data_IF_264806824147
#
_entry.id   IF_264806824147
#
_cell.length_a   1.000
_cell.length_b   1.000
_cell.length_c   1.000
_cell.angle_alpha   90.00
_cell.angle_beta   90.00
_cell.angle_gamma   90.00
#
_symmetry.space_group_name_H-M   'P 1'
#
loop_
_entity.id
_entity.type
_entity.pdbx_description
1 polymer ?
#
# COMPACT_ATOMS: atom_id res chain seq x y z
N UNK A 1 -15.59 -17.37 3.57
CA UNK A 1 -15.61 -15.93 3.69
C UNK A 1 -14.69 -15.16 3.86
N UNK A 2 -13.39 -15.31 3.29
CA UNK A 2 -12.39 -14.53 3.83
C UNK A 2 -12.45 -13.24 4.58
N UNK A 3 -12.27 -13.32 5.84
CA UNK A 3 -12.47 -12.20 6.75
C UNK A 3 -11.26 -11.59 6.69
N UNK A 4 -11.14 -10.61 5.48
CA UNK A 4 -9.94 -9.73 5.44
C UNK A 4 -10.80 -8.78 6.84
N UNK A 5 -9.77 -8.41 7.45
CA UNK A 5 -9.54 -8.25 8.90
C UNK A 5 -9.35 -6.52 8.42
N UNK A 6 -9.94 -5.52 8.12
CA UNK A 6 -10.01 -4.34 7.67
C UNK A 6 -8.71 -3.74 8.65
N UNK A 7 -8.05 -3.06 8.07
CA UNK A 7 -6.51 -2.55 9.17
C UNK A 7 -7.37 -0.88 9.86
N UNK A 8 -7.53 -1.12 10.97
CA UNK A 8 -8.26 0.29 11.74
C UNK A 8 -7.04 1.31 10.85
N UNK A 9 -8.50 1.97 10.50
CA UNK A 9 -8.23 3.58 9.90
C UNK A 9 -6.94 4.15 9.45
N UNK A 10 -6.18 3.94 9.03
CA UNK A 10 -4.89 4.69 8.62
C UNK A 10 -4.75 4.84 7.02
N UNK A 11 -5.24 3.64 6.72
CA UNK A 11 -4.77 3.23 5.26
C UNK A 11 -5.83 4.12 3.91
N UNK A 12 -6.87 4.65 4.68
CA UNK A 12 -7.80 5.10 3.58
C UNK A 12 -7.40 6.52 2.72
N UNK A 13 -6.18 6.96 3.08
CA UNK A 13 -5.52 8.11 2.33
C UNK A 13 -4.88 7.49 1.13
N UNK A 14 -4.31 5.98 0.73
CA UNK A 14 -3.76 5.24 -0.01
C UNK A 14 -5.35 5.60 -1.20
N UNK A 15 -5.01 6.33 -2.37
CA UNK A 15 -5.71 6.48 -3.60
C UNK A 15 -5.80 4.65 -4.18
N UNK A 16 -4.98 3.67 -3.20
CA UNK A 16 -5.32 2.46 -4.16
C UNK A 16 -4.94 1.29 -2.75
N UNK A 17 -5.50 0.60 -2.40
CA UNK A 17 -5.16 -0.99 -1.69
C UNK A 17 -3.76 -1.28 -1.20
N UNK A 18 -3.46 -1.84 0.17
CA UNK A 18 -2.25 -1.88 -0.23
C UNK A 18 -1.96 -3.53 -0.71
N UNK A 19 -2.70 -3.94 -0.46
CA UNK A 19 -2.52 -5.08 -1.40
C UNK A 19 -2.27 -5.55 -3.14
N UNK A 20 -3.04 -4.34 -3.66
CA UNK A 20 -3.23 -4.33 -5.34
C UNK A 20 -1.57 -3.14 -5.53
N UNK A 21 -1.44 -2.70 -4.76
CA UNK A 21 -0.28 -2.21 -4.18
C UNK A 21 1.04 -2.50 -4.01
N UNK A 22 1.03 -3.59 -3.04
CA UNK A 22 2.23 -4.78 -3.14
C UNK A 22 2.51 -5.41 -4.18
N UNK A 23 1.01 -5.86 -4.93
CA UNK A 23 1.15 -6.79 -6.24
C UNK A 23 1.89 -6.17 -7.15
N UNK A 24 1.35 -4.75 -7.65
CA UNK A 24 1.97 -4.22 -8.30
C UNK A 24 3.52 -3.91 -8.27
N UNK A 25 4.12 -3.89 -7.24
CA UNK A 25 5.78 -3.30 -6.78
C UNK A 25 6.27 -4.71 -7.24
N UNK A 26 5.81 -5.79 -7.13
CA UNK A 26 6.38 -7.70 -7.43
C UNK A 26 6.24 -7.83 -8.35
N UNK A 27 5.03 -7.12 -9.39
CA UNK A 27 5.26 -7.67 -10.86
C UNK A 27 5.62 -6.46 -11.33
N UNK A 28 6.20 -6.73 -12.80
CA UNK A 28 6.62 -5.27 -13.49
C UNK A 28 5.17 -5.34 -14.56
N UNK A 29 4.87 -6.37 -15.22
CA UNK A 29 3.61 -5.67 -15.88
C UNK A 29 2.27 -5.40 -15.24
N UNK A 30 1.99 -5.67 -13.78
CA UNK A 30 1.12 -4.96 -13.19
C UNK A 30 1.27 -3.68 -12.36
N UNK A 31 2.83 -3.28 -12.50
CA UNK A 31 3.37 -1.61 -11.66
C UNK A 31 3.21 -1.17 -13.29
N UNK A 32 3.57 -1.30 -14.56
CA UNK A 32 3.05 -0.65 -15.73
C UNK A 32 1.75 -0.74 -15.87
N UNK A 33 0.76 -1.37 -16.10
CA UNK A 33 -0.74 -1.10 -16.15
C UNK A 33 -0.90 -0.20 -15.04
N UNK A 34 -0.55 -0.32 -14.02
CA UNK A 34 -0.89 0.91 -12.76
C UNK A 34 -1.00 1.92 -12.86
N UNK A 35 0.65 2.05 -13.10
CA UNK A 35 1.37 3.26 -13.56
C UNK A 35 0.11 4.58 -14.67
N UNK A 36 0.04 3.54 -15.73
CA UNK A 36 -0.77 3.97 -16.77
C UNK A 36 -2.38 4.25 -16.24
N UNK A 37 -2.59 3.43 -15.70
CA UNK A 37 -4.53 3.36 -15.45
C UNK A 37 -4.47 4.41 -14.70
N UNK A 38 -3.34 4.50 -13.34
CA UNK A 38 -3.82 5.71 -12.64
C UNK A 38 -2.64 7.42 -12.96
N UNK A 39 -2.09 7.34 -14.45
CA UNK A 39 -1.51 8.29 -14.62
C UNK A 39 -0.23 8.66 -13.68
N UNK A 40 -0.07 7.92 -13.00
CA UNK A 40 1.44 7.88 -12.24
C UNK A 40 2.84 7.37 -12.68
N UNK A 41 3.53 8.10 -12.31
CA UNK A 41 4.96 7.74 -12.07
C UNK A 41 5.32 6.83 -10.97
N UNK A 42 7.12 6.43 -11.89
CA UNK A 42 7.66 5.50 -10.90
C UNK A 42 7.71 5.64 -9.64
N UNK A 43 8.01 7.25 -9.61
CA UNK A 43 8.34 7.98 -8.08
C UNK A 43 6.91 7.86 -7.07
N UNK A 44 5.53 8.14 -7.98
CA UNK A 44 4.34 7.65 -7.40
C UNK A 44 4.23 6.10 -6.72
N UNK A 45 4.60 5.13 -7.67
CA UNK A 45 4.31 4.46 -7.15
C UNK A 45 5.50 4.17 -5.52
N UNK A 46 6.47 4.38 -5.81
CA UNK A 46 7.58 4.39 -4.35
C UNK A 46 6.69 5.14 -3.71
N UNK A 47 6.78 6.24 -3.73
CA UNK A 47 6.33 7.24 -2.47
C UNK A 47 5.31 6.88 -1.98
N UNK A 48 4.36 6.28 -2.64
CA UNK A 48 2.93 5.34 -2.04
C UNK A 48 3.36 3.78 -1.34
N UNK A 49 4.53 3.33 -1.64
CA UNK A 49 5.45 2.06 -0.58
C UNK A 49 5.85 2.73 0.50
N UNK A 50 6.72 3.57 0.54
CA UNK A 50 7.21 4.48 1.72
C UNK A 50 6.03 4.67 2.37
N UNK A 51 5.38 5.33 1.99
CA UNK A 51 4.22 5.63 2.97
C UNK A 51 3.44 4.37 3.76
N UNK A 52 3.28 3.11 3.18
CA UNK A 52 2.56 1.91 3.32
C UNK A 52 3.45 1.96 4.37
N UNK A 53 5.05 1.69 3.78
CA UNK A 53 5.79 0.85 4.95
C UNK A 53 6.10 1.98 6.63
N UNK A 54 5.66 3.00 6.33
CA UNK A 54 5.91 4.01 7.49
C UNK A 54 4.55 3.56 8.34
N UNK A 55 3.16 3.49 7.94
CA UNK A 55 2.25 3.56 8.22
C UNK A 55 2.65 1.76 9.23
N UNK A 56 2.57 1.01 8.17
CA UNK A 56 2.90 -0.54 8.72
C UNK A 56 3.59 -0.30 10.05
N UNK A 57 4.53 0.33 9.99
CA UNK A 57 6.22 0.32 11.07
C UNK A 57 5.27 1.13 12.24
N UNK A 58 4.29 2.33 11.85
CA UNK A 58 3.62 3.15 13.17
C UNK A 58 3.00 1.88 13.71
N UNK A 59 2.18 1.58 13.00
CA UNK A 59 0.79 -0.07 13.34
C UNK A 59 1.78 -1.22 14.17
N UNK A 60 2.62 -1.75 14.15
CA UNK A 60 3.39 -2.59 14.57
C UNK A 60 4.33 -1.90 16.29
N UNK A 61 4.48 -0.77 15.68
CA UNK A 61 5.14 -0.28 16.90
C UNK A 61 3.72 0.07 18.03
N UNK A 62 2.91 0.57 17.81
CA UNK A 62 1.53 0.76 18.33
C UNK A 62 1.19 -0.59 19.16
N UNK A 63 1.41 -1.87 18.55
CA UNK A 63 0.59 -2.91 19.14
C UNK A 63 2.02 -3.47 20.42
N UNK A 64 3.42 -2.76 20.47
CA UNK A 64 4.19 -3.06 21.26
C UNK A 64 4.19 -1.62 22.67
N UNK A 65 3.73 -1.91 22.64
CA UNK A 65 3.21 -0.74 23.64
C UNK A 65 2.14 -1.05 24.43
N UNK A 66 2.31 -2.36 25.55
CA UNK A 66 1.74 -2.88 26.50
C UNK A 66 2.86 -3.42 27.67
#
# INVERSE_FOLDING_TARGET
MAGGKKLPGRLDHLDISPEELITALNDKSLSDALLKAKGWTREDLLRRADLLSKELAAAISAVNVV
#
